data_IF_036625944302
#
_entry.id   IF_036625944302
#
_cell.length_a   1.000
_cell.length_b   1.000
_cell.length_c   1.000
_cell.angle_alpha   90.00
_cell.angle_beta   90.00
_cell.angle_gamma   90.00
#
_symmetry.space_group_name_H-M   'P 1'
#
loop_
_entity.id
_entity.type
_entity.pdbx_description
1 polymer ?
#
# COMPACT_ATOMS: atom_id res chain seq x y z
N UNK A 1 4.68 -4.81 10.18
CA UNK A 1 4.52 -3.90 8.87
C UNK A 1 2.97 -4.15 8.71
N UNK A 2 2.50 -3.50 7.74
CA UNK A 2 1.00 -3.78 7.17
C UNK A 2 0.93 -3.13 5.66
N UNK A 3 0.36 -4.37 4.74
CA UNK A 3 0.27 -4.87 3.50
C UNK A 3 -1.24 -3.87 3.16
N UNK A 4 -1.47 -2.99 2.10
CA UNK A 4 -2.30 -2.95 1.46
C UNK A 4 -2.31 -3.23 -0.16
N UNK A 5 -3.91 -3.13 -0.64
CA UNK A 5 -3.56 -3.88 -2.47
C UNK A 5 -5.15 -3.61 -2.38
N UNK A 6 -4.97 -2.95 -3.84
CA UNK A 6 -6.41 -3.18 -4.46
C UNK A 6 -7.38 -3.97 -4.60
N UNK A 7 -8.36 -4.37 -4.39
CA UNK A 7 -9.08 -5.44 -4.51
C UNK A 7 -10.40 -5.16 -5.39
N UNK A 8 -11.31 -6.22 -6.14
CA UNK A 8 -12.24 -5.93 -7.23
C UNK A 8 -13.22 -5.74 -6.30
N UNK A 9 -14.18 -4.89 -6.36
CA UNK A 9 -15.52 -5.04 -5.89
C UNK A 9 -16.48 -5.98 -5.89
N UNK A 10 -16.58 -5.99 -4.26
CA UNK A 10 -17.17 -7.69 -4.05
C UNK A 10 -16.55 -9.01 -4.22
N UNK A 11 -15.36 -8.62 -4.13
CA UNK A 11 -13.74 -9.45 -4.02
C UNK A 11 -13.62 -9.62 -2.32
N UNK A 12 -14.25 -10.45 -1.32
CA UNK A 12 -13.86 -10.65 -0.74
C UNK A 12 -12.51 -11.58 -0.39
N UNK A 13 -11.05 -10.79 0.13
CA UNK A 13 -10.02 -11.53 -0.15
C UNK A 13 -9.57 -12.77 1.05
N UNK A 14 -9.03 -13.91 1.12
CA UNK A 14 -8.82 -14.80 1.62
C UNK A 14 -7.52 -14.89 2.43
N UNK A 15 -7.17 -15.58 3.24
CA UNK A 15 -6.19 -15.17 4.40
C UNK A 15 -4.63 -15.61 3.25
N UNK A 16 -4.79 -16.46 3.15
CA UNK A 16 -3.68 -17.35 1.58
C UNK A 16 -3.50 -16.01 0.86
N UNK A 17 -4.21 -15.40 -0.13
CA UNK A 17 -3.99 -14.08 -0.36
C UNK A 17 -3.34 -12.93 0.08
N UNK A 18 -4.20 -12.45 1.69
CA UNK A 18 -3.15 -11.22 2.20
C UNK A 18 -2.07 -12.05 2.47
N UNK A 19 -1.64 -13.20 2.99
CA UNK A 19 -0.21 -13.64 3.11
C UNK A 19 0.71 -13.98 1.75
N UNK A 20 0.28 -13.91 1.01
CA UNK A 20 0.79 -13.69 -0.46
C UNK A 20 1.62 -12.37 -1.01
N UNK A 21 0.53 -11.36 -0.47
CA UNK A 21 0.92 -9.90 -0.72
C UNK A 21 1.71 -9.61 0.28
N UNK A 22 1.79 -10.05 1.73
CA UNK A 22 3.03 -9.41 2.73
C UNK A 22 4.13 -10.29 2.55
N UNK A 23 4.12 -11.10 1.41
CA UNK A 23 5.24 -12.10 1.42
C UNK A 23 6.22 -11.00 0.12
N UNK A 24 5.21 -10.91 -0.47
CA UNK A 24 5.68 -9.70 -1.83
C UNK A 24 6.32 -8.76 -1.35
N UNK A 25 5.59 -7.96 -0.32
CA UNK A 25 6.26 -7.03 0.25
C UNK A 25 7.59 -6.75 0.64
N UNK A 26 7.69 -7.72 1.68
CA UNK A 26 8.87 -8.08 1.81
C UNK A 26 10.12 -8.40 1.45
N UNK A 27 9.67 -9.10 0.37
CA UNK A 27 10.75 -10.08 -0.94
C UNK A 27 11.45 -8.44 -1.62
N UNK A 28 10.29 -7.14 -2.38
CA UNK A 28 10.78 -6.31 -3.33
C UNK A 28 10.06 -5.34 -2.89
N UNK A 29 9.94 -5.21 -1.57
CA UNK A 29 9.34 -3.69 -0.77
C UNK A 29 7.98 -3.65 -1.98
N UNK A 30 7.46 -2.11 -1.37
CA UNK A 30 6.11 -1.71 -2.11
C UNK A 30 6.15 -1.43 -3.89
N UNK A 31 5.16 -1.82 -4.20
CA UNK A 31 4.86 -2.65 -5.31
C UNK A 31 3.43 -2.52 -5.52
N UNK A 32 2.80 -2.10 -6.87
CA UNK A 32 1.03 -1.75 -7.19
C UNK A 32 0.51 -3.12 -6.64
N UNK A 33 1.17 -4.24 -6.41
CA UNK A 33 0.80 -5.65 -5.91
C UNK A 33 0.30 -5.41 -4.46
N UNK A 34 1.25 -4.86 -3.83
CA UNK A 34 1.46 -4.72 -2.16
C UNK A 34 2.15 -3.47 -1.66
N UNK A 35 1.66 -2.83 -0.74
CA UNK A 35 2.00 -1.44 -0.52
C UNK A 35 1.79 -1.24 1.08
N UNK A 36 2.41 -0.15 1.10
CA UNK A 36 2.46 0.34 2.75
C UNK A 36 1.93 1.80 2.67
N UNK A 37 0.90 2.18 3.78
CA UNK A 37 0.93 3.83 3.49
C UNK A 37 1.69 4.74 3.14
N UNK A 38 2.60 4.64 3.34
CA UNK A 38 3.89 5.74 3.28
C UNK A 38 4.05 5.41 1.71
N UNK A 39 4.03 4.62 0.84
CA UNK A 39 4.11 4.39 -0.79
C UNK A 39 2.89 4.09 -1.20
N UNK A 40 2.05 5.08 -1.46
CA UNK A 40 0.63 4.55 -2.17
C UNK A 40 0.50 3.96 -3.79
N UNK A 41 -0.52 3.18 -4.14
CA UNK A 41 -0.71 3.20 -5.59
C UNK A 41 -2.00 3.30 -6.01
N UNK A 42 -2.13 3.92 -7.12
CA UNK A 42 -3.74 4.01 -7.17
C UNK A 42 -4.48 2.56 -8.24
N UNK A 43 -5.07 2.28 -7.93
CA UNK A 43 -5.95 1.33 -8.47
C UNK A 43 -5.84 0.72 -9.72
N UNK A 44 -5.09 1.36 -10.51
CA UNK A 44 -5.10 1.57 -12.00
C UNK A 44 -4.06 1.63 -12.71
N UNK A 45 -2.99 2.16 -11.86
CA UNK A 45 -1.52 2.71 -12.32
C UNK A 45 -0.28 2.28 -11.29
N UNK A 46 0.57 2.23 -12.27
CA UNK A 46 2.15 1.64 -11.55
C UNK A 46 3.08 2.37 -11.13
N UNK A 47 2.37 3.31 -10.88
CA UNK A 47 3.60 5.16 -10.41
C UNK A 47 2.95 5.26 -8.70
N UNK A 48 3.78 4.69 -8.10
CA UNK A 48 3.27 5.53 -6.35
C UNK A 48 3.31 6.66 -6.14
N UNK A 49 2.04 7.10 -5.95
CA UNK A 49 2.08 8.54 -5.30
C UNK A 49 2.64 8.65 -3.96
N UNK A 50 3.62 9.00 -4.18
CA UNK A 50 4.34 9.68 -2.78
C UNK A 50 2.84 11.05 -2.16
N UNK A 51 3.22 10.70 -1.36
CA UNK A 51 2.41 11.73 -0.05
C UNK A 51 3.73 12.50 0.52
N UNK A 52 4.31 13.75 0.19
CA UNK A 52 4.92 14.53 0.46
C UNK A 52 3.74 15.12 1.92
N UNK A 53 4.33 15.15 3.23
CA UNK A 53 3.86 15.59 3.94
C UNK A 53 4.35 16.70 4.38
N UNK A 54 4.01 18.48 3.95
CA UNK A 54 4.35 19.25 4.14
C UNK A 54 4.77 19.54 5.56
N UNK A 55 6.41 19.77 5.95
CA UNK A 55 6.37 20.64 6.91
C UNK A 55 5.96 20.79 8.20
N UNK A 56 4.96 21.85 7.52
CA UNK A 56 4.16 23.13 7.89
C UNK A 56 2.70 22.49 8.86
N UNK A 57 2.38 21.16 8.77
CA UNK A 57 1.59 20.82 8.92
C UNK A 57 2.24 19.76 10.79
N UNK A 58 2.86 20.04 11.30
CA UNK A 58 3.45 19.82 12.69
C UNK A 58 2.81 20.96 13.14
N UNK A 59 1.63 20.22 14.37
CA UNK A 59 1.05 20.82 14.93
C UNK A 59 1.85 21.19 16.55
N UNK A 60 2.25 23.11 16.23
CA UNK A 60 3.26 23.38 17.49
C UNK A 60 2.35 22.54 18.89
N UNK A 61 2.96 22.46 19.62
CA UNK A 61 2.83 22.00 21.23
C UNK A 61 2.43 23.26 21.70
#
# INVERSE_FOLDING_TARGET
MTALWWIPAGHRPTVAEAEARLLHLRAHGPTPYAFTLRTSFPAQGAEPVAFEVPEDLGCSV
#
